data_IF_303601678239
#
_entry.id   IF_303601678239
#
_cell.length_a   1.000
_cell.length_b   1.000
_cell.length_c   1.000
_cell.angle_alpha   90.00
_cell.angle_beta   90.00
_cell.angle_gamma   90.00
#
_symmetry.space_group_name_H-M   'P 1'
#
loop_
_entity.id
_entity.type
_entity.pdbx_description
1 polymer ?
#
# COMPACT_ATOMS: atom_id res chain seq x y z
N UNK A 1 4.85 -9.17 -11.93
CA UNK A 1 5.29 -9.02 -9.90
C UNK A 1 4.67 -7.94 -9.73
N UNK A 2 4.55 -7.69 -7.87
CA UNK A 2 4.36 -7.00 -7.25
C UNK A 2 5.60 -6.01 -7.32
N UNK A 3 7.18 -6.33 -7.70
CA UNK A 3 7.42 -5.13 -8.27
C UNK A 3 7.59 -4.24 -9.56
N UNK A 4 7.42 -4.85 -10.95
CA UNK A 4 6.76 -4.15 -12.17
C UNK A 4 5.80 -3.42 -11.74
N UNK A 5 4.44 -3.63 -11.18
CA UNK A 5 3.85 -2.59 -10.45
C UNK A 5 4.37 -1.41 -9.93
N UNK A 6 5.57 -1.78 -9.24
CA UNK A 6 5.78 -0.39 -8.15
C UNK A 6 7.14 0.39 -9.10
N UNK A 7 8.05 -0.71 -10.13
CA UNK A 7 8.47 0.30 -11.09
C UNK A 7 7.44 1.12 -11.71
N UNK A 8 6.04 0.66 -12.40
CA UNK A 8 5.32 1.28 -13.71
C UNK A 8 4.88 2.65 -12.23
N UNK A 9 4.60 3.10 -11.21
CA UNK A 9 4.58 3.83 -10.37
C UNK A 9 5.16 4.57 -10.04
N UNK A 10 6.65 4.31 -10.07
CA UNK A 10 8.16 5.11 -10.27
C UNK A 10 8.06 5.78 -10.94
N UNK A 11 7.42 5.45 -12.22
CA UNK A 11 7.73 5.74 -14.12
C UNK A 11 6.82 6.89 -14.24
N UNK A 12 5.45 6.51 -13.15
CA UNK A 12 4.15 7.73 -14.00
C UNK A 12 4.10 8.74 -12.33
N UNK A 13 5.07 8.69 -11.53
CA UNK A 13 4.94 9.76 -10.73
C UNK A 13 4.41 9.43 -9.38
N UNK A 14 3.78 8.11 -9.15
CA UNK A 14 2.76 7.84 -7.82
C UNK A 14 3.42 6.91 -6.78
N UNK A 15 4.70 6.76 -6.85
CA UNK A 15 5.22 5.71 -6.11
C UNK A 15 5.25 6.60 -5.26
N UNK A 16 5.24 6.09 -4.12
CA UNK A 16 5.30 6.61 -2.02
C UNK A 16 4.04 7.53 -1.77
N UNK A 17 3.27 7.26 -3.01
CA UNK A 17 1.83 7.97 -2.59
C UNK A 17 0.29 7.03 -2.44
N UNK A 18 -0.09 7.38 -1.32
CA UNK A 18 -1.19 5.97 -1.03
C UNK A 18 -2.30 5.80 -2.14
N UNK A 19 -2.65 5.33 -2.69
CA UNK A 19 -3.34 5.06 -3.83
C UNK A 19 -4.86 4.95 -3.19
N UNK A 20 -5.50 4.81 -2.12
CA UNK A 20 -6.76 5.46 -1.71
C UNK A 20 -6.63 7.14 -1.41
N UNK A 21 -5.81 7.56 -0.84
CA UNK A 21 -6.19 8.52 -0.04
C UNK A 21 -4.99 9.61 -1.10
N UNK A 22 -4.22 9.25 -1.55
CA UNK A 22 -3.39 10.48 -2.81
C UNK A 22 -2.02 10.55 -1.54
N UNK A 23 -2.18 10.73 0.18
CA UNK A 23 -1.46 11.03 0.76
C UNK A 23 -0.32 10.18 0.76
N UNK A 24 1.25 10.73 1.29
CA UNK A 24 2.46 10.25 1.22
C UNK A 24 2.37 8.91 2.21
N UNK A 25 2.91 8.09 1.60
CA UNK A 25 3.53 6.48 1.86
C UNK A 25 4.85 7.39 2.87
N UNK A 26 4.67 6.79 4.67
CA UNK A 26 6.06 7.34 5.07
C UNK A 26 7.18 6.74 4.78
N UNK A 27 8.33 7.14 4.62
CA UNK A 27 9.61 6.89 3.44
C UNK A 27 10.15 5.10 4.44
N UNK A 28 10.14 5.12 6.09
CA UNK A 28 10.59 3.58 7.05
C UNK A 28 9.81 2.54 5.86
N UNK A 29 8.03 2.74 5.89
CA UNK A 29 7.81 1.78 5.54
C UNK A 29 7.71 1.11 3.97
N UNK A 30 8.65 2.26 3.21
CA UNK A 30 8.86 2.21 1.82
C UNK A 30 10.48 1.32 2.11
N UNK A 31 11.37 1.77 2.37
CA UNK A 31 12.30 0.82 3.15
C UNK A 31 11.88 -0.53 3.10
N UNK A 32 11.67 -0.29 4.34
CA UNK A 32 10.58 -2.21 4.94
C UNK A 32 10.26 -2.76 3.64
N UNK A 33 9.16 -1.99 3.15
CA UNK A 33 8.57 -2.74 1.74
C UNK A 33 7.92 -1.64 0.51
N UNK A 34 8.97 -2.05 -0.50
CA UNK A 34 9.02 -0.76 -1.28
C UNK A 34 7.52 -1.45 -2.65
N UNK A 35 6.91 -2.40 -2.29
CA UNK A 35 6.15 -2.50 -3.09
C UNK A 35 4.85 -1.89 -2.63
N UNK A 36 4.49 -1.60 -1.04
CA UNK A 36 3.84 -0.73 -0.16
C UNK A 36 2.84 -0.08 -1.48
N UNK A 37 1.15 0.13 -1.56
CA UNK A 37 0.63 0.99 -2.57
C UNK A 37 -0.55 1.60 -1.84
N UNK A 38 -0.17 1.41 -0.22
CA UNK A 38 -1.29 2.27 0.71
C UNK A 38 -0.64 2.95 1.87
N UNK A 39 -1.07 4.23 2.88
CA UNK A 39 -0.16 4.19 3.66
C UNK A 39 -0.93 3.51 5.05
N UNK A 40 -0.44 3.78 6.10
CA UNK A 40 -0.66 2.79 7.22
C UNK A 40 -2.38 3.02 7.95
N UNK A 41 -2.86 4.35 7.73
CA UNK A 41 -3.95 4.76 7.97
C UNK A 41 -4.99 4.15 7.05
N UNK A 42 -4.47 4.16 5.95
CA UNK A 42 -5.46 3.25 5.05
C UNK A 42 -5.57 1.68 5.17
N UNK A 43 -4.58 1.26 4.72
CA UNK A 43 -4.15 -0.28 5.38
C UNK A 43 -4.84 -0.73 6.21
N UNK A 44 -4.92 0.24 8.01
CA UNK A 44 -5.83 -0.25 8.59
C UNK A 44 -6.83 0.25 9.39
N UNK A 45 -7.66 1.32 8.27
CA UNK A 45 -9.18 1.20 7.54
C UNK A 45 -9.55 0.19 6.78
N UNK A 46 -8.61 -0.46 5.76
CA UNK A 46 -9.13 -1.14 4.97
C UNK A 46 -9.40 -2.74 5.94
N UNK A 47 -8.42 -2.98 6.70
CA UNK A 47 -8.39 -4.26 8.03
C UNK A 47 -9.84 -3.90 8.97
N UNK A 48 -9.87 -3.01 9.06
CA UNK A 48 -11.23 -2.51 9.73
C UNK A 48 -12.64 -2.54 9.06
N UNK A 49 -12.77 -2.05 7.95
CA UNK A 49 -13.44 -3.07 6.70
C UNK A 49 -13.78 -3.72 6.63
N UNK A 50 -12.77 -4.75 6.09
CA UNK A 50 -12.86 -6.11 6.41
C UNK A 50 -13.65 -7.18 7.16
N UNK A 51 -14.88 -7.49 7.25
CA UNK A 51 -15.36 -7.90 8.02
C UNK A 51 -14.52 -9.84 8.87
N UNK A 52 -14.36 -10.08 9.53
CA UNK A 52 -13.55 -10.87 10.03
C UNK A 52 -13.66 -12.35 9.44
N UNK A 53 -13.83 -12.11 8.21
CA UNK A 53 -13.81 -13.95 7.42
C UNK A 53 -12.49 -14.81 7.77
N UNK A 54 -12.46 -15.33 9.54
CA UNK A 54 -11.50 -16.18 9.15
C UNK A 54 -11.54 -17.18 8.06
N UNK A 55 -10.31 -17.07 7.24
CA UNK A 55 -10.13 -18.14 6.26
C UNK A 55 -9.21 -19.36 7.24
N UNK A 56 -10.58 -20.03 7.43
CA UNK A 56 -10.73 -21.24 7.80
C UNK A 56 -9.48 -22.08 6.90
N UNK A 57 -8.37 -23.12 7.48
CA UNK A 57 -8.31 -24.05 6.84
C UNK A 57 -7.69 -25.05 8.36
#
# INVERSE_FOLDING_TARGET
>A
PKIDAALARLQNGEYGYCRETGEPIGLARLLLRPTAELSIEAKTAQEMREPHMRKGG
#
